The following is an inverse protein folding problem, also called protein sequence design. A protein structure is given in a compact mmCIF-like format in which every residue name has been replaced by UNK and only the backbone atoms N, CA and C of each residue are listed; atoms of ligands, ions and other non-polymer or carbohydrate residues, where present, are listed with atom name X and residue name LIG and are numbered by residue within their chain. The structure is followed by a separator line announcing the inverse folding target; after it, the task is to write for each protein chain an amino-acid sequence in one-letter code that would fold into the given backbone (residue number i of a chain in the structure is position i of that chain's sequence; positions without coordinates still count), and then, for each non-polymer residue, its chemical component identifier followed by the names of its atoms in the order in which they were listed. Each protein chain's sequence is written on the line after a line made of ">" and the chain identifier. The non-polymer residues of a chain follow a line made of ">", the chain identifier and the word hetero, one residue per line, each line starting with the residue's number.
data_IF_389122328616
#
_entry.id   IF_389122328616
#
_cell.length_a   1.000
_cell.length_b   1.000
_cell.length_c   1.000
_cell.angle_alpha   90.00
_cell.angle_beta   90.00
_cell.angle_gamma   90.00
#
_symmetry.space_group_name_H-M   'P 1'
#
loop_
_entity.id
_entity.type
_entity.pdbx_description
1 polymer ?
#
# COMPACT_ATOMS: atom_id res chain seq x y z
N UNK A 1 15.67 11.87 -0.89
CA UNK A 1 14.91 12.74 -0.03
C UNK A 1 15.14 13.01 1.21
N UNK A 2 15.36 14.06 2.13
CA UNK A 2 15.68 14.40 3.05
C UNK A 2 14.18 14.07 3.82
N UNK A 3 13.94 13.27 5.12
CA UNK A 3 12.66 13.48 5.69
C UNK A 3 12.61 14.53 6.38
N UNK A 4 13.96 14.72 7.30
CA UNK A 4 13.47 15.85 8.21
C UNK A 4 12.44 16.74 8.53
N UNK A 5 11.68 17.55 8.56
CA UNK A 5 10.51 18.01 8.89
C UNK A 5 9.64 18.32 8.14
N UNK A 6 9.61 17.16 6.94
CA UNK A 6 9.05 16.89 6.00
C UNK A 6 6.99 16.60 6.32
N UNK A 7 6.68 16.70 5.16
CA UNK A 7 4.60 16.29 6.16
C UNK A 7 4.13 14.98 5.04
N UNK A 8 4.12 14.01 5.89
CA UNK A 8 3.89 12.86 5.05
C UNK A 8 2.58 12.71 5.33
N UNK A 9 1.95 12.18 4.27
CA UNK A 9 0.33 11.72 4.62
C UNK A 9 0.38 9.96 4.14
N UNK A 10 -0.23 9.48 5.12
CA UNK A 10 -0.19 7.98 5.06
C UNK A 10 -1.83 7.31 5.41
N UNK A 11 -2.33 6.70 4.47
CA UNK A 11 -3.31 6.03 4.07
C UNK A 11 -3.13 4.92 4.99
N UNK A 12 -4.35 4.02 5.09
CA UNK A 12 -4.32 2.76 6.11
C UNK A 12 -3.40 2.28 6.87
N UNK A 13 -2.72 3.73 7.58
CA UNK A 13 -1.81 4.37 9.01
C UNK A 13 -2.48 3.17 10.34
N UNK A 14 -3.64 2.85 10.51
CA UNK A 14 -3.94 2.04 11.82
C UNK A 14 -3.10 0.83 12.25
N UNK A 15 -2.89 -0.28 11.24
CA UNK A 15 -2.62 -0.90 11.29
C UNK A 15 -1.17 -1.76 10.18
N UNK A 16 -0.36 -2.85 10.29
CA UNK A 16 0.05 -3.27 9.13
C UNK A 16 1.86 -2.33 9.23
N UNK A 17 1.72 -2.54 7.26
CA UNK A 17 2.49 -1.68 6.69
C UNK A 17 2.31 0.06 7.06
N UNK A 18 1.12 0.46 7.02
CA UNK A 18 0.80 1.49 6.75
C UNK A 18 1.40 2.70 8.13
N UNK A 19 1.00 1.57 9.84
CA UNK A 19 1.60 2.00 10.84
C UNK A 19 2.97 1.53 10.98
N UNK A 20 3.88 0.64 10.24
CA UNK A 20 5.22 0.55 10.40
C UNK A 20 5.95 1.63 9.42
N UNK A 21 5.30 1.91 8.59
CA UNK A 21 5.79 3.37 7.50
C UNK A 21 5.44 4.45 8.03
N UNK A 22 4.90 4.97 9.20
CA UNK A 22 4.42 6.14 9.81
C UNK A 22 5.63 6.06 11.10
N UNK A 23 5.63 5.35 11.47
CA UNK A 23 6.73 5.00 12.99
C UNK A 23 8.05 5.76 12.33
N UNK A 24 8.48 4.30 10.86
CA UNK A 24 9.90 4.82 10.25
C UNK A 24 9.81 6.41 9.89
N UNK A 25 9.06 6.95 9.48
CA UNK A 25 9.01 8.44 9.20
C UNK A 25 9.01 9.40 10.18
N UNK A 26 8.53 9.14 11.18
CA UNK A 26 8.65 9.48 12.26
C UNK A 26 9.95 9.43 13.00
N UNK A 27 10.62 8.24 13.15
CA UNK A 27 11.93 8.09 13.40
C UNK A 27 12.86 9.17 12.63
N UNK A 28 12.33 9.72 11.63
CA UNK A 28 13.02 10.45 10.63
C UNK A 28 13.06 11.67 10.77
N UNK A 29 11.95 12.15 11.89
CA UNK A 29 11.53 13.55 11.50
C UNK A 29 10.56 14.24 11.09
N UNK A 30 9.83 13.37 10.31
CA UNK A 30 8.24 13.56 9.41
C UNK A 30 7.51 14.02 10.40
N UNK A 31 6.24 15.21 9.91
CA UNK A 31 5.35 15.18 10.50
C UNK A 31 4.68 14.30 10.12
N UNK A 32 3.39 13.91 10.51
CA UNK A 32 2.39 12.82 9.83
C UNK A 32 1.72 13.19 9.96
N UNK A 33 0.42 12.99 8.98
CA UNK A 33 -0.95 12.89 8.11
C UNK A 33 -1.44 11.71 8.31
N UNK A 34 -2.03 10.64 9.09
CA UNK A 34 -2.22 9.55 9.65
C UNK A 34 -3.78 9.53 9.79
N UNK A 35 -3.91 8.78 8.06
CA UNK A 35 -5.73 8.65 7.55
C UNK A 35 -6.11 7.29 7.64
N UNK A 36 -7.25 6.68 7.95
CA UNK A 36 -7.29 5.32 8.25
C UNK A 36 -8.88 5.28 8.81
N UNK A 37 -9.73 4.19 8.56
CA UNK A 37 -11.21 4.44 8.91
C UNK A 37 -10.85 3.98 10.35
N UNK A 38 -10.49 3.22 10.90
CA UNK A 38 -9.77 2.21 12.29
C UNK A 38 -9.53 3.52 13.14
N UNK A 39 -10.08 4.07 14.43
CA UNK A 39 -9.77 5.63 14.76
C UNK A 39 -8.95 5.03 15.74
N UNK A 40 -9.01 3.99 16.74
CA UNK A 40 -8.58 3.41 17.81
C UNK A 40 -7.00 2.71 16.92
N UNK A 41 -7.10 2.33 16.12
CA UNK A 41 -5.64 2.19 15.52
C UNK A 41 -4.80 3.05 14.90
N UNK A 42 -5.42 3.97 14.74
CA UNK A 42 -4.98 5.68 14.03
C UNK A 42 -4.42 6.25 15.90
N UNK A 43 -5.40 6.34 16.39
CA UNK A 43 -4.82 6.62 18.05
C UNK A 43 -3.22 5.69 18.59
N UNK A 44 -3.45 4.45 18.38
CA UNK A 44 -2.15 3.67 18.63
C UNK A 44 -0.66 4.21 17.98
N UNK A 45 -1.34 4.37 16.88
CA UNK A 45 0.21 4.42 15.68
C UNK A 45 0.59 6.12 16.32
N UNK A 46 -0.56 7.45 16.58
CA UNK A 46 0.14 8.35 16.95
C UNK A 46 1.09 8.50 18.06
N UNK A 47 0.79 7.31 19.28
CA UNK A 47 1.38 7.03 20.54
C UNK A 47 2.73 6.43 20.12
N UNK A 48 2.67 5.50 19.33
CA UNK A 48 4.02 4.99 18.78
C UNK A 48 5.12 5.84 18.15
N UNK A 49 4.51 6.83 17.65
CA UNK A 49 5.26 8.24 16.73
C UNK A 49 5.39 9.25 17.48
N UNK A 50 5.14 9.48 18.90
CA UNK A 50 4.85 10.77 19.87
C UNK A 50 7.04 10.95 20.06
N UNK A 51 7.47 10.15 20.44
CA UNK A 51 8.50 10.05 20.91
C UNK A 51 9.55 10.75 20.03
N UNK A 52 9.15 11.39 18.46
CA UNK A 52 10.46 11.81 17.60
C UNK A 52 9.92 13.12 17.28
N UNK A 53 9.06 13.66 18.42
CA UNK A 53 9.28 15.07 18.23
C UNK A 53 8.91 15.46 17.20
N UNK A 54 7.93 14.78 15.84
CA UNK A 54 7.35 15.00 14.94
C UNK A 54 6.10 15.71 15.16
N UNK A 55 5.18 16.59 14.63
CA UNK A 55 3.74 17.12 14.95
C UNK A 55 2.70 15.75 13.70
N UNK A 56 2.14 15.28 14.83
CA UNK A 56 1.38 14.08 14.40
C UNK A 56 -0.36 15.17 14.61
N UNK A 57 -1.29 14.09 13.26
CA UNK A 57 -2.86 14.89 13.26
C UNK A 57 -2.83 13.11 12.54
N UNK A 58 -4.51 13.19 13.16
CA UNK A 58 -5.12 11.91 12.82
C UNK A 58 -6.17 12.63 11.94
N UNK A 59 -6.77 11.65 11.05
CA UNK A 59 -7.53 11.69 10.28
C UNK A 59 -9.31 10.20 9.76
N UNK A 60 -9.79 10.63 10.04
CA UNK A 60 -10.87 9.26 9.68
C UNK A 60 -11.28 9.40 8.44
N UNK A 61 -10.60 8.81 7.60
CA UNK A 61 -10.89 8.37 5.79
C UNK A 61 -11.26 7.17 5.24
N UNK A 62 -11.97 7.39 4.52
CA UNK A 62 -12.15 6.37 3.67
C UNK A 62 -11.82 6.62 2.25
N UNK A 63 -10.99 6.31 1.59
CA UNK A 63 -10.11 7.02 0.26
C UNK A 63 -11.28 6.16 -0.97
N UNK A 64 -12.13 5.47 -0.90
CA UNK A 64 -13.68 5.33 -1.50
C UNK A 64 -14.34 6.21 -1.32
N UNK A 65 -14.32 7.09 -0.73
CA UNK A 65 -15.51 8.15 -0.45
C UNK A 65 -14.45 9.22 -1.10
N UNK A 66 -14.99 9.62 -2.14
CA UNK A 66 -14.97 11.13 -3.41
C UNK A 66 -15.30 12.29 -2.77
N UNK A 67 -16.52 12.49 -2.06
CA UNK A 67 -16.54 13.48 -1.25
C UNK A 67 -15.31 13.91 -0.13
N UNK A 68 -15.09 12.88 0.45
CA UNK A 68 -14.66 13.10 1.79
C UNK A 68 -12.88 12.86 0.93
N UNK A 69 -12.75 12.18 0.33
CA UNK A 69 -11.04 12.55 -0.21
C UNK A 69 -10.77 13.72 -0.66
N UNK A 70 -12.02 14.69 -2.08
CA UNK A 70 -11.57 16.03 -2.22
C UNK A 70 -11.61 16.80 -0.76
N UNK A 71 -12.34 17.05 0.13
CA UNK A 71 -12.15 17.71 1.29
C UNK A 71 -10.73 17.41 1.81
N UNK A 72 -10.41 16.38 1.30
CA UNK A 72 -9.32 16.02 3.22
C UNK A 72 -8.05 16.86 2.25
N UNK A 73 -7.53 17.83 1.23
CA UNK A 73 -6.81 18.32 1.66
C UNK A 73 -6.69 20.01 2.42
N UNK A 74 -8.04 20.46 2.67
CA UNK A 74 -8.35 21.34 3.20
C UNK A 74 -7.98 21.34 4.44
N UNK A 75 -8.33 20.03 4.96
CA UNK A 75 -8.07 19.37 6.50
C UNK A 75 -6.41 19.32 7.11
N UNK A 76 -6.08 18.52 5.99
CA UNK A 76 -4.34 18.77 5.91
C UNK A 76 -3.91 20.40 5.90
N UNK A 77 -4.00 21.09 5.39
CA UNK A 77 -3.66 22.47 5.60
C UNK A 77 -3.88 23.03 6.73
N UNK A 78 -5.16 22.83 7.33
CA UNK A 78 -5.56 23.12 8.72
C UNK A 78 -4.58 22.59 10.11
N UNK A 79 -4.03 21.32 9.88
CA UNK A 79 -3.07 20.87 10.38
C UNK A 79 -1.58 21.29 10.37
N UNK A 80 -1.28 21.18 8.93
CA UNK A 80 0.49 20.82 8.33
C UNK A 80 0.43 21.76 6.88
N UNK A 81 1.72 22.60 7.26
CA UNK A 81 1.98 23.73 6.63
C UNK A 81 2.11 23.52 4.79
N UNK A 82 2.52 22.51 4.76
CA UNK A 82 2.49 21.57 3.22
C UNK A 82 2.34 20.15 3.24
N UNK A 83 2.50 19.47 1.97
CA UNK A 83 2.40 18.17 2.16
C UNK A 83 3.65 17.37 0.74
N UNK A 84 4.44 16.92 1.67
CA UNK A 84 5.63 16.36 0.89
C UNK A 84 5.51 15.04 0.58
N UNK A 85 5.19 14.41 0.93
CA UNK A 85 4.93 12.80 0.98
C UNK A 85 3.38 12.09 0.71
N UNK A 86 3.10 11.30 -0.30
CA UNK A 86 1.54 10.74 -0.13
C UNK A 86 2.14 9.34 -0.39
N UNK A 87 1.74 8.68 0.73
CA UNK A 87 1.87 6.85 0.75
C UNK A 87 0.43 6.75 1.18
N UNK A 88 -0.02 6.18 -0.42
CA UNK A 88 -1.03 5.25 -0.69
C UNK A 88 -1.39 4.21 -0.54
N UNK A 89 -1.12 3.96 0.74
CA UNK A 89 -1.32 2.30 1.53
C UNK A 89 -2.25 1.69 1.91
N UNK A 90 -3.64 2.58 2.08
CA UNK A 90 -4.75 1.87 1.95
C UNK A 90 -5.00 0.83 1.53
N UNK A 91 -5.69 -0.39 1.75
CA UNK A 91 -6.15 -1.59 1.07
C UNK A 91 -6.52 -2.47 1.55
N UNK A 92 -7.39 -3.35 0.68
CA UNK A 92 -8.48 -4.70 1.23
C UNK A 92 -7.98 -5.61 0.35
N UNK A 93 -8.20 -6.97 0.86
CA UNK A 93 -8.38 -8.10 0.18
C UNK A 93 -9.45 -8.85 -0.25
N UNK A 94 -9.73 -9.36 -1.21
CA UNK A 94 -11.27 -10.65 -1.94
C UNK A 94 -10.30 -12.09 -1.87
N UNK A 95 -10.51 -12.81 -1.19
CA UNK A 95 -10.30 -14.14 -1.99
C UNK A 95 -11.27 -15.21 -2.85
N UNK A 96 -11.20 -15.76 -3.38
CA UNK A 96 -12.13 -16.27 -4.45
C UNK A 96 -11.72 -16.86 -5.35
N UNK A 97 -12.77 -17.70 -6.04
CA UNK A 97 -12.76 -18.34 -7.64
C UNK A 97 -13.51 -17.23 -8.05
N UNK A 98 -13.09 -16.79 -9.63
CA UNK A 98 -13.58 -15.43 -9.92
C UNK A 98 -15.40 -15.35 -10.14
N UNK A 99 -15.95 -16.72 -10.47
CA UNK A 99 -16.96 -17.31 -10.69
C UNK A 99 -17.97 -17.28 -9.81
N UNK A 100 -17.24 -16.90 -8.24
CA UNK A 100 -17.74 -16.76 -6.89
C UNK A 100 -18.21 -15.65 -6.09
N UNK A 101 -17.02 -14.42 -7.06
CA UNK A 101 -16.43 -13.56 -6.56
C UNK A 101 -18.32 -12.63 -7.03
N UNK A 102 -18.77 -12.06 -6.09
CA UNK A 102 -19.87 -10.87 -6.56
C UNK A 102 -19.36 -9.96 -7.33
N UNK A 103 -20.11 -9.30 -8.21
CA UNK A 103 -19.70 -7.95 -9.47
C UNK A 103 -19.28 -6.80 -7.75
N UNK A 104 -20.37 -6.49 -6.94
CA UNK A 104 -19.92 -5.53 -5.70
C UNK A 104 -18.94 -5.62 -4.95
N UNK A 105 -18.33 -6.81 -4.85
CA UNK A 105 -17.50 -7.19 -4.21
C UNK A 105 -16.06 -6.98 -4.67
N UNK A 106 -15.89 -7.34 -6.23
CA UNK A 106 -15.12 -6.81 -6.76
C UNK A 106 -14.91 -5.01 -6.87
N UNK A 107 -16.13 -4.48 -6.98
CA UNK A 107 -16.21 -2.84 -7.52
C UNK A 107 -15.72 -2.16 -6.17
N UNK A 108 -16.02 -2.75 -4.81
CA UNK A 108 -15.61 -1.76 -3.32
C UNK A 108 -14.10 -2.55 -3.54
N UNK A 109 -13.59 -3.74 -3.73
CA UNK A 109 -12.18 -3.75 -3.47
C UNK A 109 -11.38 -2.50 -4.42
N UNK A 110 -11.80 -2.54 -5.86
CA UNK A 110 -11.45 -1.24 -6.84
C UNK A 110 -11.42 -0.01 -6.08
N UNK A 111 -12.50 -0.30 -5.57
CA UNK A 111 -13.09 1.14 -5.04
C UNK A 111 -11.71 1.62 -4.06
N UNK A 112 -11.37 1.38 -3.22
CA UNK A 112 -10.14 1.58 -2.35
C UNK A 112 -9.09 0.81 -2.62
N UNK A 113 -9.00 0.09 -3.34
CA UNK A 113 -7.34 -0.44 -4.09
C UNK A 113 -6.62 0.39 -4.98
N UNK A 114 -7.28 0.57 -5.85
CA UNK A 114 -7.01 1.49 -7.36
C UNK A 114 -7.88 2.88 -7.66
N UNK A 115 -9.15 3.20 -7.33
CA UNK A 115 -9.63 4.32 -7.20
C UNK A 115 -9.38 5.52 -5.78
N UNK A 116 -9.04 4.79 -4.78
CA UNK A 116 -8.26 5.48 -3.52
C UNK A 116 -6.84 5.90 -3.93
N UNK A 117 -6.12 5.25 -4.58
CA UNK A 117 -5.11 5.36 -4.85
C UNK A 117 -5.19 6.72 -5.89
N UNK A 118 -5.88 6.84 -7.01
CA UNK A 118 -6.04 7.82 -8.13
C UNK A 118 -6.79 9.08 -7.26
N UNK A 119 -7.73 8.92 -6.66
CA UNK A 119 -8.10 9.99 -6.21
C UNK A 119 -7.40 10.61 -5.29
N UNK A 120 -6.89 10.29 -4.06
CA UNK A 120 -5.96 10.94 -2.92
C UNK A 120 -4.65 11.27 -4.05
N UNK A 121 -4.14 10.81 -4.92
CA UNK A 121 -3.26 11.27 -5.73
C UNK A 121 -3.46 12.58 -6.55
N UNK A 122 -4.73 12.75 -7.16
CA UNK A 122 -5.52 13.80 -7.66
C UNK A 122 -5.45 14.64 -6.91
N UNK A 123 -5.94 14.67 -5.78
CA UNK A 123 -6.43 15.58 -4.37
C UNK A 123 -5.13 16.09 -4.32
N UNK A 124 -4.31 15.98 -4.02
CA UNK A 124 -2.92 16.07 -3.45
C UNK A 124 -2.02 16.59 -4.20
N UNK A 125 -1.91 15.86 -5.46
CA UNK A 125 -0.62 16.42 -6.71
C UNK A 125 -0.79 17.99 -6.73
N UNK A 126 -1.42 18.98 -6.37
CA UNK A 126 -0.77 20.13 -6.77
C UNK A 126 -0.39 20.93 -5.37
N UNK A 127 -0.28 20.22 -3.98
CA UNK A 127 -0.19 20.65 -3.09
C UNK A 127 1.73 19.99 -2.98
N UNK A 128 2.21 18.42 -3.72
CA UNK A 128 2.97 17.86 -3.84
C UNK A 128 4.05 19.26 -5.04
N UNK A 129 3.25 19.38 -5.51
CA UNK A 129 4.10 20.11 -6.51
C UNK A 129 4.44 21.67 -6.09
N UNK A 130 3.72 22.26 -5.13
CA UNK A 130 4.07 22.94 -4.17
C UNK A 130 4.95 22.84 -3.12
N UNK A 131 5.87 21.86 -3.23
CA UNK A 131 6.43 21.67 -1.78
C UNK A 131 8.03 21.52 -2.66
N UNK A 132 8.16 21.71 -3.83
CA UNK A 132 9.34 21.86 -4.16
C UNK A 132 10.35 20.28 -4.22
N UNK A 133 10.04 19.59 -3.39
CA UNK A 133 10.79 18.11 -3.74
C UNK A 133 9.51 17.36 -3.26
N UNK A 134 8.69 16.65 -3.58
CA UNK A 134 7.89 15.80 -2.99
C UNK A 134 7.69 14.22 -3.78
N UNK A 135 7.60 13.26 -3.00
CA UNK A 135 7.17 12.06 -3.54
C UNK A 135 6.13 11.59 -2.87
N UNK A 136 4.94 10.63 -4.76
CA UNK A 136 3.99 9.62 -4.25
C UNK A 136 4.70 8.43 -4.00
N UNK A 137 3.79 7.57 -2.48
CA UNK A 137 4.56 6.25 -2.86
C UNK A 137 3.17 5.42 -3.10
N UNK A 138 2.94 4.28 -3.94
CA UNK A 138 1.72 3.64 -4.21
C UNK A 138 1.96 2.21 -3.66
N UNK A 139 1.29 1.63 -2.45
CA UNK A 139 1.73 0.22 -2.77
C UNK A 139 0.61 -0.69 -3.12
N UNK A 140 1.21 -1.40 -3.98
CA UNK A 140 1.11 -2.38 -4.85
C UNK A 140 1.54 -3.64 -4.02
N UNK A 141 1.53 -4.33 -4.77
CA UNK A 141 2.17 -6.03 -3.87
C UNK A 141 3.13 -6.67 -4.91
N UNK A 142 3.55 -8.04 -4.55
CA UNK A 142 3.90 -8.86 -5.68
C UNK A 142 2.65 -10.02 -6.71
N UNK A 143 1.44 -9.45 -6.03
CA UNK A 143 -0.06 -9.64 -6.78
C UNK A 143 0.42 -8.43 -7.77
N UNK A 144 1.13 -7.63 -7.55
CA UNK A 144 0.86 -6.42 -8.92
C UNK A 144 1.98 -6.79 -9.93
N UNK A 145 2.58 -8.11 -9.79
CA UNK A 145 3.62 -8.59 -10.78
C UNK A 145 3.16 -10.23 -11.84
N UNK A 146 2.71 -10.84 -10.55
CA UNK A 146 1.76 -11.97 -10.90
C UNK A 146 0.30 -12.65 -10.37
N UNK A 147 0.07 -13.16 -10.74
CA UNK A 147 -1.62 -13.55 -10.22
C UNK A 147 -1.77 -14.89 -10.62
N UNK A 148 -1.55 -15.65 -9.28
CA UNK A 148 -2.14 -17.02 -8.67
C UNK A 148 -3.32 -17.20 -8.89
N UNK A 149 -4.15 -18.41 -8.94
CA UNK A 149 -5.60 -18.71 -8.74
C UNK A 149 -5.91 -18.12 -7.06
N UNK A 150 -7.50 -17.83 -7.45
CA UNK A 150 -8.26 -17.07 -6.50
C UNK A 150 -7.54 -15.46 -5.70
N UNK A 151 -7.39 -15.37 -6.91
CA UNK A 151 -6.93 -13.76 -6.96
C UNK A 151 -7.26 -12.75 -7.84
N UNK A 152 -7.69 -13.02 -8.61
CA UNK A 152 -8.48 -12.24 -9.82
C UNK A 152 -8.64 -10.96 -9.48
N UNK A 153 -9.57 -10.22 -8.61
CA UNK A 153 -9.73 -9.37 -8.09
C UNK A 153 -8.30 -8.17 -7.56
N UNK A 154 -8.07 -9.14 -6.76
CA UNK A 154 -7.19 -8.59 -6.12
C UNK A 154 -5.89 -7.97 -6.60
N UNK A 155 -5.58 -9.37 -7.51
CA UNK A 155 -4.25 -8.94 -8.47
C UNK A 155 -4.67 -8.31 -9.41
N UNK A 156 -5.75 -8.30 -10.61
CA UNK A 156 -6.28 -6.90 -11.41
C UNK A 156 -6.20 -5.78 -10.38
N UNK A 157 -6.52 -5.42 -9.12
CA UNK A 157 -5.98 -4.65 -8.92
C UNK A 157 -4.91 -3.64 -8.29
N UNK A 158 -3.94 -4.72 -8.01
CA UNK A 158 -2.70 -4.26 -7.79
C UNK A 158 -1.59 -4.30 -9.25
N UNK A 159 -2.19 -4.92 -9.94
CA UNK A 159 -1.47 -4.33 -11.44
C UNK A 159 -2.14 -3.05 -12.37
N UNK A 160 -3.09 -2.35 -11.85
CA UNK A 160 -3.72 -1.45 -12.04
C UNK A 160 -3.08 -0.35 -11.60
N UNK A 161 -2.55 -0.73 -10.08
CA UNK A 161 -1.60 0.25 -9.48
C UNK A 161 -0.32 0.66 -9.64
N UNK A 162 0.19 -0.48 -10.21
CA UNK A 162 1.33 -0.64 -11.15
C UNK A 162 1.50 0.22 -12.38
N UNK A 163 0.39 -0.19 -13.48
CA UNK A 163 0.23 0.31 -14.14
C UNK A 163 0.21 1.94 -14.20
N UNK A 164 -0.73 2.11 -13.41
CA UNK A 164 -0.99 3.95 -13.30
C UNK A 164 0.15 4.40 -12.20
N UNK A 165 1.27 3.90 -11.39
CA UNK A 165 2.26 4.67 -11.16
C UNK A 165 3.07 4.75 -12.02
N UNK A 166 3.69 3.61 -13.19
CA UNK A 166 4.24 3.77 -14.17
C UNK A 166 4.40 4.83 -15.15
N UNK A 167 2.67 4.40 -15.13
CA UNK A 167 2.72 6.21 -16.18
C UNK A 167 2.82 6.93 -15.57
N UNK A 168 2.42 7.56 -14.79
CA UNK A 168 2.55 8.67 -13.99
C UNK A 168 3.67 9.24 -13.45
N UNK A 169 5.02 8.54 -13.40
CA UNK A 169 6.34 8.32 -13.23
C UNK A 169 6.69 9.19 -14.53
N UNK A 170 6.32 8.67 -15.57
CA UNK A 170 7.04 8.89 -16.64
C UNK A 170 6.35 10.82 -17.21
N UNK A 171 4.97 10.77 -16.52
CA UNK A 171 4.16 11.93 -16.88
C UNK A 171 4.76 12.99 -15.94
N UNK A 172 5.42 12.59 -14.90
CA UNK A 172 6.17 13.58 -13.92
C UNK A 172 7.31 13.75 -13.78
N UNK A 173 7.53 13.32 -15.05
CA UNK A 173 9.74 12.81 -15.04
C UNK A 173 9.94 14.74 -15.55
N UNK A 174 11.16 15.15 -14.97
CA UNK A 174 11.30 16.67 -14.93
C UNK A 174 10.66 17.22 -13.52
N UNK A 175 9.53 16.86 -13.54
CA UNK A 175 9.01 17.73 -12.11
C UNK A 175 9.75 17.83 -10.67
N UNK A 176 9.08 18.04 -9.58
CA UNK A 176 9.74 18.39 -8.57
C UNK A 176 9.03 17.40 -7.85
N UNK A 177 7.96 16.29 -8.71
CA UNK A 177 7.36 15.09 -7.31
C UNK A 177 8.15 14.01 -8.00
N UNK A 178 8.53 13.20 -7.66
CA UNK A 178 8.76 11.58 -8.01
C UNK A 178 7.05 10.65 -7.53
N UNK A 179 7.47 9.57 -7.91
CA UNK A 179 6.77 8.34 -7.86
C UNK A 179 7.78 7.02 -7.63
N UNK A 180 7.53 6.47 -6.33
CA UNK A 180 7.65 4.84 -6.42
C UNK A 180 6.50 4.26 -5.96
N UNK A 181 6.51 3.21 -6.79
CA UNK A 181 5.75 1.79 -6.75
C UNK A 181 6.51 0.52 -5.95
N UNK A 182 6.09 0.27 -5.12
CA UNK A 182 6.56 -0.56 -3.89
C UNK A 182 5.45 -2.15 -3.98
N UNK A 183 6.33 -2.91 -4.08
CA UNK A 183 5.92 -4.08 -4.02
C UNK A 183 6.08 -5.43 -2.82
N UNK A 184 5.17 -4.88 -2.01
CA UNK A 184 5.43 -6.40 -0.58
C UNK A 184 5.46 -7.25 -1.03
N UNK A 185 6.00 -8.23 -0.59
CA UNK A 185 6.05 -9.72 -0.93
C UNK A 185 5.15 -10.38 0.47
N UNK A 186 5.26 -11.16 0.99
CA UNK A 186 4.86 -11.76 2.19
C UNK A 186 4.91 -11.21 3.53
N UNK A 187 3.95 -9.57 3.82
CA UNK A 187 4.30 -9.60 5.68
C UNK A 187 3.25 -10.12 6.09
N UNK A 188 3.60 -9.88 7.48
CA UNK A 188 3.22 -10.93 8.44
C UNK A 188 1.93 -9.45 9.07
N UNK A 189 0.72 -9.09 8.11
CA UNK A 189 -0.16 -8.17 8.52
C UNK A 189 -1.44 -8.81 8.95
N UNK A 190 -2.88 -8.05 8.90
CA UNK A 190 -4.25 -8.86 9.23
C UNK A 190 -4.89 -8.65 8.03
N UNK A 191 -4.01 -8.20 7.23
CA UNK A 191 -4.75 -8.27 5.43
C UNK A 191 -5.43 -9.65 4.82
N UNK A 192 -5.01 -10.51 5.44
CA UNK A 192 -5.79 -11.73 5.17
C UNK A 192 -6.51 -12.67 5.71
N UNK A 193 -6.61 -12.19 7.28
CA UNK A 193 -7.46 -12.82 8.30
C UNK A 193 -8.90 -11.29 7.89
N UNK A 194 -8.54 -10.34 7.75
CA UNK A 194 -9.66 -9.62 7.02
C UNK A 194 -10.07 -9.26 5.71
N UNK A 195 -9.69 -10.26 4.92
CA UNK A 195 -10.32 -10.32 3.47
C UNK A 195 -11.89 -11.04 3.56
N UNK A 196 -12.26 -10.17 2.70
CA UNK A 196 -13.59 -10.51 2.29
C UNK A 196 -13.78 -12.18 1.47
N UNK A 197 -14.86 -12.94 2.12
CA UNK A 197 -14.77 -14.24 0.83
C UNK A 197 -16.48 -14.09 0.35
N UNK A 198 -16.23 -14.80 -0.99
CA UNK A 198 -17.62 -15.16 -1.34
C UNK A 198 -18.83 -16.17 -0.32
N UNK A 199 -19.92 -15.51 -0.47
CA UNK A 199 -20.89 -16.61 0.72
C UNK A 199 -20.50 -17.59 0.10
N UNK A 200 -20.57 -18.48 -0.54
CA UNK A 200 -20.52 -20.06 -0.83
C UNK A 200 -19.41 -20.27 0.19
N UNK A 201 -18.02 -19.73 0.41
CA UNK A 201 -17.15 -20.12 0.85
C UNK A 201 -17.28 -20.90 1.71
N UNK A 202 -16.82 -21.71 2.43
CA UNK A 202 -16.92 -23.09 3.23
C UNK A 202 -15.76 -22.17 4.83
N UNK A 203 -16.06 -22.08 6.47
CA UNK A 203 -15.67 -21.91 6.99
C UNK A 203 -13.87 -22.68 7.30
N UNK A 204 -14.14 -23.90 6.63
CA UNK A 204 -12.83 -24.66 6.70
C UNK A 204 -11.90 -24.20 5.15
N UNK A 205 -12.48 -24.08 4.41
CA UNK A 205 -11.94 -23.06 2.99
C UNK A 205 -11.19 -22.05 3.49
N UNK A 206 -11.89 -21.18 4.28
CA UNK A 206 -11.14 -19.70 4.59
C UNK A 206 -10.40 -20.78 5.47
N UNK A 207 -10.11 -21.37 6.85
CA UNK A 207 -9.40 -21.56 7.85
C UNK A 207 -8.22 -22.16 6.70
N UNK A 208 -8.03 -22.98 5.95
CA UNK A 208 -7.26 -23.10 4.97
C UNK A 208 -6.49 -22.25 4.14
N UNK A 209 -6.88 -21.29 3.75
CA UNK A 209 -6.62 -20.28 2.95
C UNK A 209 -5.70 -19.30 3.68
N UNK A 210 -6.57 -18.95 5.49
CA UNK A 210 -5.53 -18.60 6.40
C UNK A 210 -4.36 -18.95 6.96
N UNK A 211 -4.24 -20.81 6.96
CA UNK A 211 -3.12 -21.21 7.30
C UNK A 211 -2.45 -21.05 6.62
N UNK A 212 -2.82 -21.00 4.81
CA UNK A 212 -1.57 -20.88 3.82
C UNK A 212 -1.03 -19.46 4.11
N UNK A 213 -1.78 -18.19 4.16
CA UNK A 213 -1.51 -17.11 4.34
C UNK A 213 -0.62 -16.88 5.31
N UNK A 214 -0.45 -17.59 6.49
CA UNK A 214 -0.10 -17.46 7.89
C UNK A 214 1.64 -17.90 7.17
N UNK A 215 1.84 -18.94 6.66
CA UNK A 215 3.15 -19.65 6.30
C UNK A 215 3.55 -18.79 5.08
N UNK A 216 3.06 -18.03 4.41
CA UNK A 216 3.63 -17.21 3.72
C UNK A 216 3.75 -15.71 3.83
N UNK A 217 3.11 -15.26 4.89
CA UNK A 217 2.91 -13.54 5.38
C UNK A 217 4.16 -13.78 6.48
N UNK A 218 5.90 -13.68 6.14
CA UNK A 218 6.10 -14.06 7.44
C UNK A 218 7.45 -12.74 7.95
N UNK A 219 7.57 -11.66 6.69
CA UNK A 219 8.29 -10.49 6.86
C UNK A 219 7.33 -9.65 8.21
N UNK A 220 8.47 -8.83 9.17
CA UNK A 220 7.67 -8.06 9.74
C UNK A 220 7.25 -6.94 9.88
N UNK A 221 6.55 -6.18 9.75
CA UNK A 221 5.61 -4.89 8.93
C UNK A 221 6.56 -4.02 9.52
N UNK A 222 7.28 -3.98 10.23
CA UNK A 222 8.59 -3.18 10.79
C UNK A 222 9.41 -3.25 10.09
N UNK A 223 10.25 -4.17 9.50
CA UNK A 223 10.79 -4.50 8.35
C UNK A 223 10.51 -3.92 7.27
N UNK A 224 9.41 -4.03 6.79
CA UNK A 224 8.98 -3.50 5.39
C UNK A 224 8.30 -2.39 5.49
N UNK A 225 8.19 -1.72 6.29
CA UNK A 225 8.24 -0.25 6.50
C UNK A 225 9.71 0.61 6.75
N UNK A 226 10.36 0.26 7.08
CA UNK A 226 11.86 0.47 7.15
C UNK A 226 12.67 0.38 5.97
N UNK A 227 12.22 -0.46 5.05
CA UNK A 227 12.48 -1.22 3.60
C UNK A 227 11.93 -0.17 2.44
N UNK A 228 10.67 0.17 2.92
CA UNK A 228 9.63 1.47 2.07
C UNK A 228 10.30 2.63 2.07
N UNK A 229 10.61 3.01 3.44
CA UNK A 229 11.03 4.61 3.70
C UNK A 229 12.63 4.60 3.23
N UNK A 230 13.40 3.59 3.53
CA UNK A 230 14.90 3.73 2.78
C UNK A 230 15.11 3.99 1.59
N UNK A 231 13.68 3.14 0.43
CA UNK A 231 13.56 3.31 -0.70
C UNK A 231 13.21 4.42 -1.05
N UNK A 232 12.19 5.32 -0.06
CA UNK A 232 11.80 7.07 -0.44
C UNK A 232 13.15 8.03 -0.45
N UNK A 233 13.93 7.77 0.91
CA UNK A 233 15.12 8.31 1.21
C UNK A 233 15.51 8.08 -0.25
N UNK A 234 16.10 7.27 -0.98
CA UNK A 234 17.13 6.96 -2.14
C UNK A 234 16.14 7.63 -3.64
N UNK A 235 15.24 7.69 -3.26
CA UNK A 235 14.53 8.29 -4.33
C UNK A 235 13.94 7.17 -5.31
N UNK A 236 14.29 5.77 -4.82
CA UNK A 236 13.64 4.99 -5.70
C UNK A 236 12.42 4.58 -6.41
N UNK A 237 12.69 4.40 -7.83
CA UNK A 237 11.26 4.24 -8.72
C UNK A 237 10.64 3.08 -8.28
N UNK A 238 11.11 2.06 -7.76
CA UNK A 238 10.46 0.94 -7.62
C UNK A 238 11.11 0.30 -6.66
N UNK A 239 10.27 -0.45 -5.23
CA UNK A 239 10.88 -1.20 -4.13
C UNK A 239 10.32 -2.52 -4.26
N UNK A 240 10.99 -3.41 -4.24
CA UNK A 240 10.51 -4.67 -3.42
C UNK A 240 10.63 -5.26 -2.63
N UNK A 241 10.26 -5.70 -1.55
CA UNK A 241 9.94 -5.83 -0.21
C UNK A 241 9.98 -7.32 0.43
N UNK A 242 10.87 -7.48 0.60
CA UNK A 242 11.75 -9.37 1.00
C UNK A 242 12.00 -10.09 -0.23
N UNK A 243 12.69 -11.27 0.00
CA UNK A 243 13.39 -11.99 -0.46
C UNK A 243 12.69 -12.77 -1.66
N UNK A 244 11.19 -12.86 -1.11
CA UNK A 244 10.40 -13.17 -2.14
C UNK A 244 9.86 -12.73 -3.03
N UNK A 245 9.81 -11.23 -2.90
CA UNK A 245 9.51 -10.31 -4.31
C UNK A 245 10.38 -10.04 -5.07
N UNK A 246 11.87 -10.22 -4.26
CA UNK A 246 12.85 -10.38 -4.93
C UNK A 246 12.74 -11.38 -6.25
N UNK A 247 12.47 -12.63 -5.77
CA UNK A 247 12.56 -13.71 -6.29
C UNK A 247 11.54 -13.56 -7.26
N UNK A 248 10.50 -13.74 -6.92
CA UNK A 248 9.15 -12.99 -7.67
C UNK A 248 9.35 -12.10 -9.23
N UNK A 249 10.08 -10.74 -9.09
CA UNK A 249 10.18 -10.29 -9.97
C UNK A 249 11.06 -10.74 -11.01
N UNK A 250 12.31 -11.43 -10.42
CA UNK A 250 13.08 -11.98 -11.39
C UNK A 250 12.48 -12.86 -12.21
N UNK A 251 11.75 -14.07 -11.60
CA UNK A 251 11.26 -15.27 -12.08
C UNK A 251 10.17 -14.60 -13.36
N UNK A 252 9.47 -13.34 -12.65
CA UNK A 252 8.11 -12.66 -13.41
C UNK A 252 8.57 -12.46 -14.84
N UNK A 253 10.35 -11.65 -14.94
CA UNK A 253 11.03 -11.02 -15.59
C UNK A 253 10.93 -12.22 -17.04
N UNK A 254 11.69 -13.33 -16.62
CA UNK A 254 11.93 -14.56 -17.25
C UNK A 254 11.51 -15.14 -17.90
N UNK A 255 10.25 -15.63 -17.16
CA UNK A 255 9.22 -16.70 -17.67
C UNK A 255 8.35 -15.96 -17.42
N UNK A 256 7.53 -15.02 -18.37
CA UNK A 256 6.48 -13.86 -18.02
C UNK A 256 5.01 -14.62 -18.41
N UNK A 257 5.14 -16.10 -19.13
CA UNK A 257 3.70 -17.04 -19.25
C UNK A 257 3.75 -17.81 -18.00
N UNK A 258 5.21 -18.19 -17.53
CA UNK A 258 5.24 -19.68 -17.23
C UNK A 258 5.69 -19.41 -15.67
N UNK A 259 5.63 -18.32 -15.08
CA UNK A 259 6.07 -18.12 -13.64
C UNK A 259 5.37 -18.69 -12.59
N UNK A 260 3.88 -19.04 -12.76
CA UNK A 260 3.46 -19.92 -11.59
C UNK A 260 4.33 -21.68 -11.43
N UNK A 261 4.12 -22.24 -12.78
CA UNK A 261 5.16 -23.11 -13.01
C UNK A 261 6.60 -22.97 -12.32
N UNK A 262 7.14 -22.27 -12.77
CA UNK A 262 8.66 -22.12 -12.74
C UNK A 262 8.22 -21.90 -10.95
N UNK A 263 7.92 -20.85 -9.88
CA UNK A 263 7.81 -20.48 -8.85
C UNK A 263 7.77 -21.77 -8.22
N UNK A 264 6.41 -22.73 -8.53
CA UNK A 264 6.75 -24.12 -8.27
C UNK A 264 7.40 -24.97 -7.72
N UNK A 265 8.00 -24.89 -8.90
CA UNK A 265 9.35 -25.82 -9.31
C UNK A 265 10.12 -25.88 -8.50
N UNK A 266 10.86 -24.15 -8.53
CA UNK A 266 12.00 -23.17 -7.30
C UNK A 266 11.18 -23.70 -5.75
N UNK A 267 9.99 -23.35 -5.00
CA UNK A 267 9.93 -23.25 -3.74
C UNK A 267 9.55 -24.68 -3.55
N UNK A 268 9.44 -25.66 -4.27
CA UNK A 268 8.57 -27.17 -3.89
C UNK A 268 7.32 -27.18 -3.43
N UNK A 269 6.49 -26.07 -4.06
CA UNK A 269 5.27 -26.26 -3.14
C UNK A 269 4.21 -27.03 -4.26
N UNK A 270 3.40 -27.71 -3.75
CA UNK A 270 2.69 -28.79 -4.82
C UNK A 270 1.44 -27.89 -4.76
#
# INVERSE_FOLDING_TARGET
>A
MNLKNRTAIVTGAASGIGRAIAVSLAKRGCNLALADLHEAGLIETERMTANAGSKVSRHRLDVSDRRAVAAFPKEILAAHAGVDLLVNNAGVALGGAFEEIAEEDFEWLFGINFWGVVRMTRAFLPLLRASGDARIVNISSVLGLIAPEGQTAYAASKFAVRGFSNALMHELEGSTVGVTVVHPGGVATAIARNARWPKSTTADAIAANLARARRALTLPPETAGEIIVEGVERRAKRVLVGRDAKMIAIVERLAPVNYLATLKRLTGAR
#
